data_IF_540875824849
#
_entry.id   IF_540875824849
#
_cell.length_a   1.000
_cell.length_b   1.000
_cell.length_c   1.000
_cell.angle_alpha   90.00
_cell.angle_beta   90.00
_cell.angle_gamma   90.00
#
_symmetry.space_group_name_H-M   'P 1'
#
loop_
_entity.id
_entity.type
_entity.pdbx_description
1 polymer ?
#
# COMPACT_ATOMS: atom_id res chain seq x y z
N UNK A 1 18.65 18.64 -0.88
CA UNK A 1 19.04 18.06 0.21
C UNK A 1 18.92 16.14 0.72
N UNK A 2 19.81 15.99 1.63
CA UNK A 2 20.06 14.67 1.82
C UNK A 2 19.22 14.56 2.84
N UNK A 3 18.33 13.09 2.96
CA UNK A 3 17.44 12.58 3.82
C UNK A 3 18.48 12.04 5.39
N UNK A 4 17.87 12.55 6.18
CA UNK A 4 19.03 11.80 8.08
C UNK A 4 18.64 10.48 7.53
N UNK A 5 19.56 9.94 8.53
CA UNK A 5 19.20 8.67 8.43
C UNK A 5 18.05 7.90 9.61
N UNK A 6 17.73 8.99 10.66
CA UNK A 6 16.58 8.72 10.82
C UNK A 6 15.46 8.42 9.85
N UNK A 7 15.17 9.73 9.15
CA UNK A 7 13.64 9.79 8.42
C UNK A 7 14.12 8.36 7.43
N UNK A 8 15.10 8.51 7.03
CA UNK A 8 15.39 6.96 6.37
C UNK A 8 15.06 5.65 7.17
N UNK A 9 14.98 5.75 8.22
CA UNK A 9 14.46 4.26 9.08
C UNK A 9 13.07 5.03 9.33
N UNK A 10 12.61 5.70 9.68
CA UNK A 10 11.06 6.20 9.65
C UNK A 10 10.30 5.86 8.21
N UNK A 11 10.83 6.26 7.13
CA UNK A 11 9.89 5.57 5.87
C UNK A 11 9.88 4.60 5.91
N UNK A 12 11.02 3.67 5.94
CA UNK A 12 11.31 2.35 5.63
C UNK A 12 10.91 1.65 6.68
N UNK A 13 10.00 2.00 7.66
CA UNK A 13 9.34 1.69 9.03
C UNK A 13 7.80 1.66 8.29
N UNK A 14 7.70 2.68 8.21
CA UNK A 14 6.27 3.03 7.26
C UNK A 14 5.54 2.18 6.42
N UNK A 15 6.91 1.86 5.10
CA UNK A 15 6.37 1.00 4.01
C UNK A 15 6.37 -0.04 4.69
N UNK A 16 6.74 -0.56 6.27
CA UNK A 16 7.04 -2.05 6.72
C UNK A 16 5.26 -2.24 6.94
N UNK A 17 5.08 -1.14 8.19
CA UNK A 17 3.64 -1.47 8.68
C UNK A 17 2.39 -1.11 7.37
N UNK A 18 2.65 -0.19 6.25
CA UNK A 18 1.47 -0.40 5.22
C UNK A 18 1.65 -1.99 4.45
N UNK A 19 2.51 -2.32 4.16
CA UNK A 19 2.64 -3.88 4.02
C UNK A 19 2.09 -5.00 4.79
N UNK A 20 2.63 -5.08 6.04
CA UNK A 20 1.94 -5.80 6.70
C UNK A 20 0.89 -5.74 7.33
N UNK A 21 0.23 -4.29 7.13
CA UNK A 21 -1.31 -4.12 6.91
C UNK A 21 -2.15 -4.42 5.95
N UNK A 22 -1.06 -4.53 4.89
CA UNK A 22 -1.92 -5.20 3.54
C UNK A 22 -2.06 -6.63 3.86
N UNK A 23 -0.91 -7.23 4.15
CA UNK A 23 -1.07 -8.57 4.56
C UNK A 23 -1.93 -9.22 5.65
N UNK A 24 -2.22 -8.26 6.45
CA UNK A 24 -3.21 -8.97 7.61
C UNK A 24 -4.66 -8.73 7.30
N UNK A 25 -4.99 -7.62 6.39
CA UNK A 25 -6.52 -7.11 5.67
C UNK A 25 -6.55 -7.90 4.38
N UNK A 26 -5.72 -8.80 3.87
CA UNK A 26 -6.05 -9.06 2.23
C UNK A 26 -6.97 -9.88 2.36
N UNK A 27 -7.92 -9.67 1.52
CA UNK A 27 -9.14 -10.20 1.12
C UNK A 27 -9.01 -10.61 -0.10
N UNK A 28 -8.89 -12.06 -0.98
CA UNK A 28 -9.25 -12.18 -2.16
C UNK A 28 -10.24 -11.68 -2.60
N UNK A 29 -10.85 -11.15 -3.95
CA UNK A 29 -11.97 -10.37 -4.28
C UNK A 29 -12.95 -11.48 -4.82
N UNK A 30 -12.65 -12.66 -5.39
CA UNK A 30 -13.19 -13.70 -5.20
C UNK A 30 -13.07 -15.29 -4.90
N UNK A 31 -13.94 -16.51 -4.36
CA UNK A 31 -13.28 -17.48 -3.81
C UNK A 31 -13.49 -18.38 -5.21
N UNK A 32 -14.78 -18.28 -5.90
CA UNK A 32 -14.88 -18.81 -6.88
C UNK A 32 -14.35 -18.97 -8.47
N UNK A 33 -12.76 -19.42 -8.27
CA UNK A 33 -12.02 -19.14 -9.95
C UNK A 33 -11.68 -20.28 -10.83
N UNK A 34 -13.06 -20.97 -10.92
CA UNK A 34 -12.56 -22.31 -12.01
C UNK A 34 -11.34 -22.04 -13.04
N UNK A 35 -11.74 -21.68 -13.98
CA UNK A 35 -11.05 -20.96 -15.12
C UNK A 35 -9.50 -20.65 -14.36
N UNK A 36 -9.13 -19.58 -13.76
CA UNK A 36 -7.68 -19.18 -13.51
C UNK A 36 -7.31 -20.29 -12.67
N UNK A 37 -7.73 -20.87 -11.76
CA UNK A 37 -7.27 -21.99 -10.72
C UNK A 37 -6.82 -23.27 -11.90
N UNK A 38 -7.25 -22.79 -13.20
CA UNK A 38 -6.65 -24.26 -14.18
C UNK A 38 -5.98 -24.12 -14.85
N UNK A 39 -5.56 -22.71 -15.67
CA UNK A 39 -4.63 -21.78 -16.28
C UNK A 39 -3.20 -21.90 -15.23
N UNK A 40 -3.52 -21.13 -13.81
CA UNK A 40 -2.59 -20.87 -13.28
C UNK A 40 -2.15 -21.75 -11.92
N UNK A 41 -2.97 -22.51 -11.68
CA UNK A 41 -3.26 -23.47 -9.92
C UNK A 41 -3.33 -22.56 -8.91
N UNK A 42 -3.49 -23.00 -8.05
CA UNK A 42 -4.21 -22.07 -7.21
C UNK A 42 -3.44 -21.12 -6.02
N UNK A 43 -1.89 -21.83 -5.78
CA UNK A 43 -0.88 -20.96 -5.37
C UNK A 43 -0.31 -19.54 -6.30
N UNK A 44 -0.24 -20.38 -7.50
CA UNK A 44 0.05 -19.06 -8.25
C UNK A 44 -1.50 -17.82 -8.34
N UNK A 45 -2.22 -18.37 -8.31
CA UNK A 45 -3.47 -17.73 -8.47
C UNK A 45 -3.11 -16.19 -7.02
N UNK A 46 -3.12 -17.21 -6.09
CA UNK A 46 -3.12 -16.28 -4.35
C UNK A 46 -1.94 -15.17 -4.49
N UNK A 47 -1.37 -15.87 -5.20
CA UNK A 47 0.10 -14.95 -5.56
C UNK A 47 -0.09 -13.56 -6.33
N UNK A 48 -0.65 -13.88 -7.60
CA UNK A 48 -1.18 -13.16 -8.07
C UNK A 48 -2.45 -11.96 -7.79
N UNK A 49 -3.49 -12.72 -7.02
CA UNK A 49 -4.04 -11.68 -6.86
C UNK A 49 -3.51 -10.86 -5.64
N UNK A 50 -2.53 -11.82 -4.68
CA UNK A 50 -2.09 -10.45 -3.83
C UNK A 50 -1.25 -9.45 -4.38
N UNK A 51 -0.69 -9.55 -5.31
CA UNK A 51 0.34 -8.65 -6.17
C UNK A 51 -0.88 -7.78 -7.03
N UNK A 52 -1.73 -8.15 -7.50
CA UNK A 52 -3.04 -7.36 -7.99
C UNK A 52 -3.38 -6.38 -7.46
N UNK A 53 -3.72 -6.94 -5.98
CA UNK A 53 -4.26 -5.93 -5.03
C UNK A 53 -3.66 -5.24 -4.23
N UNK A 54 -2.13 -4.97 -4.09
CA UNK A 54 -1.31 -4.21 -3.74
C UNK A 54 -0.86 -3.05 -4.73
N UNK A 55 -0.74 -3.46 -6.44
CA UNK A 55 -0.36 -2.62 -7.17
C UNK A 55 -1.48 -2.11 -7.51
N UNK A 56 -3.01 -1.89 -7.14
CA UNK A 56 -3.90 -0.78 -7.29
C UNK A 56 -3.84 0.03 -6.13
N UNK A 57 -3.98 -0.77 -4.90
CA UNK A 57 -3.37 0.22 -3.58
C UNK A 57 -2.03 1.05 -3.68
N UNK A 58 -0.90 1.09 -4.25
CA UNK A 58 0.19 1.34 -3.75
C UNK A 58 0.05 2.98 -4.16
N UNK A 59 -0.54 3.64 -4.65
CA UNK A 59 -0.94 4.78 -4.92
C UNK A 59 -1.62 5.61 -3.23
N UNK A 60 -2.58 5.40 -2.53
CA UNK A 60 -3.03 5.73 -1.06
C UNK A 60 -2.51 4.68 0.00
N UNK A 61 -2.13 3.88 -0.16
CA UNK A 61 -1.60 2.89 1.07
C UNK A 61 -0.15 2.56 1.57
N UNK A 62 0.55 3.16 0.49
CA UNK A 62 2.13 3.28 0.33
C UNK A 62 2.40 4.65 -0.03
N UNK A 63 2.36 5.19 -0.99
CA UNK A 63 2.88 6.24 -1.95
C UNK A 63 2.48 7.60 -0.88
N UNK A 64 1.20 8.22 -0.86
CA UNK A 64 0.43 8.71 0.26
C UNK A 64 1.40 8.98 1.50
N UNK A 65 1.32 7.71 2.29
CA UNK A 65 2.01 7.84 3.27
C UNK A 65 3.42 8.47 3.63
N UNK A 66 4.09 7.77 2.82
CA UNK A 66 5.75 8.14 2.50
C UNK A 66 5.32 9.73 1.97
N UNK A 67 5.12 10.23 1.06
CA UNK A 67 5.08 11.37 0.46
C UNK A 67 4.55 12.69 2.04
N UNK A 68 3.82 12.03 2.78
CA UNK A 68 3.53 12.64 3.83
C UNK A 68 4.72 12.52 4.61
N UNK A 69 5.33 11.67 4.97
CA UNK A 69 6.73 11.75 5.53
C UNK A 69 8.08 12.68 5.22
N UNK A 70 7.93 12.25 3.63
CA UNK A 70 8.81 13.34 3.28
C UNK A 70 8.43 14.85 2.88
N UNK A 71 7.58 15.23 2.84
CA UNK A 71 6.98 16.54 3.23
C UNK A 71 7.00 16.91 4.87
N UNK A 72 6.80 16.68 5.61
CA UNK A 72 6.66 16.96 7.09
C UNK A 72 8.34 17.93 7.72
N UNK A 73 9.52 17.46 6.15
CA UNK A 73 10.58 17.89 6.15
C UNK A 73 10.73 19.43 6.11
N UNK A 74 10.24 19.65 5.18
CA UNK A 74 10.15 21.02 4.52
C UNK A 74 8.99 21.92 4.96
N UNK A 75 7.25 21.01 4.98
CA UNK A 75 6.47 22.07 5.14
C UNK A 75 5.66 22.09 6.31
N UNK A 76 4.81 23.30 7.08
CA UNK A 76 4.42 22.86 8.08
C UNK A 76 3.22 22.28 8.68
N UNK A 77 2.50 22.02 6.91
CA UNK A 77 0.85 21.40 7.00
C UNK A 77 0.79 20.61 5.65
N UNK A 78 0.18 19.56 6.16
CA UNK A 78 0.40 18.46 5.46
C UNK A 78 -1.07 18.08 5.58
N UNK A 79 -1.86 17.59 4.52
CA UNK A 79 -2.68 16.74 4.71
C UNK A 79 -2.70 15.39 3.52
N UNK A 80 -3.38 14.74 4.04
CA UNK A 80 -3.15 13.23 3.00
C UNK A 80 -4.91 12.76 2.96
N UNK A 81 -5.82 12.47 1.85
CA UNK A 81 -7.23 12.57 1.72
C UNK A 81 -7.57 13.86 1.89
N UNK A 82 -8.58 13.69 0.40
CA UNK A 82 -9.30 15.07 1.38
C UNK A 82 -10.91 14.54 0.46
N UNK A 83 -11.83 14.68 1.43
CA UNK A 83 -13.02 14.37 1.22
C UNK A 83 -14.06 15.84 0.71
N UNK A 84 -14.34 15.67 -0.67
CA UNK A 84 -15.42 16.57 -1.36
C UNK A 84 -16.74 16.56 -0.15
N UNK A 85 -16.98 17.62 0.30
CA UNK A 85 -18.48 17.94 0.61
C UNK A 85 -18.59 17.42 2.26
N UNK A 86 -19.37 18.24 3.12
CA UNK A 86 -19.87 17.67 4.35
C UNK A 86 -21.74 16.92 3.53
N UNK A 87 -21.04 15.46 3.61
CA UNK A 87 -22.54 14.75 3.43
C UNK A 87 -22.81 13.86 4.59
#
# INVERSE_FOLDING_TARGET
MALTKKYKNHITETIKNCLRSKFQNYKPETDNMPFHYRLLGKDRMALFSFLQSLNTTFGTSIYEPVAKELAKTTFKEIHTQYKLGNI
#
